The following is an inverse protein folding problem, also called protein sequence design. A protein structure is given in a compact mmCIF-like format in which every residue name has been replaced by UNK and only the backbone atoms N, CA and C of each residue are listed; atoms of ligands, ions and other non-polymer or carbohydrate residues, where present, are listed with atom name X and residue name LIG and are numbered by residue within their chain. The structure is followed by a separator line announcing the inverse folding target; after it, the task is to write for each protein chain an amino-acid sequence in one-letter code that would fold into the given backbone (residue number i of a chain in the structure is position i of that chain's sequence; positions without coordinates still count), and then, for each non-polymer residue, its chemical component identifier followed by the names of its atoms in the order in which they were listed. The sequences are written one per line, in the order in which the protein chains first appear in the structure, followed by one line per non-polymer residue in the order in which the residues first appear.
data_IF_065890129879
#
_entry.id   IF_065890129879
#
_cell.length_a   1.000
_cell.length_b   1.000
_cell.length_c   1.000
_cell.angle_alpha   90.00
_cell.angle_beta   90.00
_cell.angle_gamma   90.00
#
_symmetry.space_group_name_H-M   'P 1'
#
loop_
_entity.id
_entity.type
_entity.pdbx_description
1 polymer ?
#
# COMPACT_ATOMS: atom_id res chain seq x y z
N UNK A 1 -9.39 30.66 26.03
CA UNK A 1 -9.06 30.95 25.08
C UNK A 1 -9.35 30.87 23.74
N UNK A 2 -9.93 30.87 22.51
CA UNK A 2 -10.61 29.62 21.68
C UNK A 2 -8.93 30.00 20.86
N UNK A 3 -8.96 28.94 20.55
CA UNK A 3 -7.73 29.22 19.35
C UNK A 3 -8.08 28.98 18.19
N UNK A 4 -7.71 30.17 17.27
CA UNK A 4 -8.03 30.73 15.77
C UNK A 4 -7.98 29.10 15.38
N UNK A 5 -8.61 28.86 14.15
CA UNK A 5 -8.92 27.86 12.90
C UNK A 5 -7.71 28.10 11.92
N UNK A 6 -6.82 26.49 12.41
CA UNK A 6 -5.47 26.00 11.73
C UNK A 6 -6.20 26.32 10.24
N UNK A 7 -5.83 27.34 9.34
CA UNK A 7 -5.81 27.32 7.86
C UNK A 7 -4.62 26.66 7.10
N UNK A 8 -5.74 25.84 6.44
CA UNK A 8 -4.28 24.91 5.49
C UNK A 8 -4.68 25.96 4.03
N UNK A 9 -3.03 25.93 3.44
CA UNK A 9 -3.03 26.68 2.37
C UNK A 9 -2.24 25.23 1.69
N UNK A 10 -2.61 25.04 0.37
CA UNK A 10 -2.22 24.10 -0.49
C UNK A 10 -1.20 24.95 -1.41
N UNK A 11 0.46 24.44 -0.50
CA UNK A 11 1.20 24.83 -1.56
C UNK A 11 1.95 23.57 -2.51
N UNK A 12 1.07 24.54 -3.97
CA UNK A 12 1.18 23.57 -4.79
C UNK A 12 3.02 23.11 -5.63
N UNK A 13 3.69 24.67 -5.04
CA UNK A 13 5.23 24.48 -5.45
C UNK A 13 6.09 23.44 -4.68
N UNK A 14 5.42 23.28 -3.52
CA UNK A 14 6.39 22.32 -2.50
C UNK A 14 5.85 21.11 -2.49
N UNK A 15 4.25 20.79 -3.18
CA UNK A 15 3.88 19.37 -3.61
C UNK A 15 4.44 18.86 -4.75
N UNK A 16 4.98 19.47 -5.71
CA UNK A 16 5.54 19.14 -6.83
C UNK A 16 7.06 18.91 -6.37
N UNK A 17 7.63 20.09 -5.69
CA UNK A 17 9.27 19.14 -5.57
C UNK A 17 9.63 18.11 -4.46
N UNK A 18 8.44 18.01 -3.49
CA UNK A 18 8.20 16.42 -3.13
C UNK A 18 8.25 15.44 -3.85
N UNK A 19 7.08 15.62 -4.83
CA UNK A 19 7.19 14.77 -5.65
C UNK A 19 8.18 14.22 -6.45
N UNK A 20 8.76 15.27 -7.02
CA UNK A 20 9.92 15.11 -7.94
C UNK A 20 11.47 14.08 -6.83
N UNK A 21 11.34 14.72 -5.67
CA UNK A 21 12.23 14.13 -4.92
C UNK A 21 12.03 12.49 -4.36
N UNK A 22 11.27 12.02 -4.08
CA UNK A 22 9.95 11.40 -3.89
C UNK A 22 10.28 9.85 -5.24
N UNK A 23 9.77 10.53 -6.37
CA UNK A 23 10.36 9.93 -7.47
C UNK A 23 11.78 9.47 -7.92
N UNK A 24 12.67 10.50 -7.94
CA UNK A 24 14.09 9.91 -7.80
C UNK A 24 14.37 9.39 -7.26
N UNK A 25 13.98 9.24 -5.34
CA UNK A 25 14.21 8.37 -4.73
C UNK A 25 13.63 6.76 -5.04
N UNK A 26 12.57 6.51 -5.50
CA UNK A 26 11.54 5.34 -5.69
C UNK A 26 12.68 4.99 -7.26
N UNK A 27 13.12 5.82 -8.35
CA UNK A 27 14.01 5.11 -9.64
C UNK A 27 15.70 4.79 -8.98
N UNK A 28 15.70 5.07 -7.85
CA UNK A 28 17.00 4.79 -7.75
C UNK A 28 17.13 3.46 -6.71
N UNK A 29 15.82 2.94 -6.52
CA UNK A 29 15.45 2.10 -5.43
C UNK A 29 16.17 2.20 -4.21
N UNK A 30 15.81 3.13 -3.57
CA UNK A 30 16.38 3.65 -2.56
C UNK A 30 15.83 3.07 -1.24
N UNK A 31 16.18 2.69 -0.23
CA UNK A 31 15.95 2.00 1.27
C UNK A 31 14.91 2.92 1.49
N UNK A 32 14.70 4.66 1.62
CA UNK A 32 13.67 5.47 2.40
C UNK A 32 12.14 5.43 1.55
N UNK A 33 12.15 4.54 0.62
CA UNK A 33 11.27 4.66 0.11
C UNK A 33 10.96 2.86 -0.48
N UNK A 34 9.86 2.37 0.48
CA UNK A 34 9.12 1.22 0.26
C UNK A 34 7.86 1.33 -0.26
N UNK A 35 7.14 0.89 -0.99
CA UNK A 35 5.52 0.26 -1.79
C UNK A 35 5.89 -1.34 -1.69
N UNK A 36 5.50 -2.01 -0.90
CA UNK A 36 5.48 -3.39 -0.73
C UNK A 36 4.25 -4.17 -1.29
N UNK A 37 3.22 -2.66 -1.30
CA UNK A 37 2.07 -3.10 -1.71
C UNK A 37 1.98 -3.42 -3.21
N UNK A 38 2.96 -3.14 -3.98
CA UNK A 38 3.16 -3.01 -5.66
C UNK A 38 3.80 -4.22 -5.84
N UNK A 39 4.46 -5.39 -5.15
CA UNK A 39 4.57 -6.10 -5.63
C UNK A 39 3.91 -7.18 -5.57
N UNK A 40 3.14 -7.56 -6.50
CA UNK A 40 1.98 -8.89 -6.56
C UNK A 40 2.01 -9.91 -6.27
N UNK A 41 1.86 -11.25 -5.89
CA UNK A 41 1.94 -12.20 -5.90
C UNK A 41 1.81 -13.36 -7.39
N UNK A 42 3.22 -14.05 -7.49
CA UNK A 42 3.56 -14.52 -8.71
C UNK A 42 2.45 -15.17 -9.39
N UNK A 43 1.41 -15.52 -8.94
CA UNK A 43 0.29 -16.36 -9.81
C UNK A 43 -0.90 -15.24 -9.70
N UNK A 44 -0.70 -13.98 -8.93
CA UNK A 44 -2.20 -13.25 -9.27
C UNK A 44 -1.86 -11.87 -10.44
N UNK A 45 -3.19 -12.26 -11.27
CA UNK A 45 -3.15 -11.02 -12.46
C UNK A 45 -3.30 -9.65 -11.67
N UNK A 46 -2.29 -8.81 -12.36
CA UNK A 46 -2.91 -7.42 -12.26
C UNK A 46 -4.16 -7.11 -12.69
N UNK A 47 -4.95 -6.01 -12.43
CA UNK A 47 -6.06 -5.87 -12.47
C UNK A 47 -6.88 -6.72 -12.58
N UNK A 48 -7.26 -7.90 -12.22
CA UNK A 48 -8.18 -8.90 -11.69
C UNK A 48 -8.85 -8.77 -11.21
N UNK A 49 -9.99 -9.69 -10.73
CA UNK A 49 -11.27 -9.51 -9.60
C UNK A 49 -9.91 -9.85 -8.18
N UNK A 50 -9.68 -10.93 -8.29
CA UNK A 50 -8.49 -11.95 -7.34
C UNK A 50 -7.53 -10.56 -6.56
N UNK A 51 -7.06 -9.95 -7.57
CA UNK A 51 -6.22 -8.65 -6.93
C UNK A 51 -7.07 -7.41 -6.51
N UNK A 52 -8.23 -7.21 -6.56
CA UNK A 52 -9.12 -6.49 -6.35
C UNK A 52 -9.48 -7.01 -4.59
N UNK A 53 -9.83 -8.17 -4.34
CA UNK A 53 -10.51 -9.20 -3.23
C UNK A 53 -8.85 -8.70 -2.38
N UNK A 54 -7.73 -9.44 -2.98
CA UNK A 54 -6.38 -9.17 -2.33
C UNK A 54 -6.16 -8.19 -1.63
N UNK A 55 -5.70 -7.28 -2.74
CA UNK A 55 -5.46 -5.40 -1.96
C UNK A 55 -6.87 -5.42 -1.08
N UNK A 56 -7.52 -5.34 -1.12
CA UNK A 56 -9.17 -4.97 -0.16
C UNK A 56 -8.79 -5.97 1.09
N UNK A 57 -8.63 -7.33 1.09
CA UNK A 57 -8.39 -7.76 2.38
C UNK A 57 -6.49 -7.11 2.69
N UNK A 58 -5.55 -7.19 1.93
CA UNK A 58 -4.69 -6.86 3.09
C UNK A 58 -4.84 -5.67 3.36
N UNK A 59 -5.46 -4.25 3.08
CA UNK A 59 -5.34 -2.94 3.21
C UNK A 59 -6.11 -3.22 4.69
N UNK A 60 -7.56 -3.80 4.77
CA UNK A 60 -8.33 -3.56 5.80
C UNK A 60 -7.56 -4.20 7.25
N UNK A 61 -6.27 -5.40 6.93
CA UNK A 61 -5.64 -5.12 8.23
C UNK A 61 -4.24 -4.48 8.38
N UNK A 62 -3.97 -3.35 7.27
CA UNK A 62 -2.36 -2.47 7.58
C UNK A 62 -2.72 -1.11 8.43
N UNK A 63 -3.89 -1.26 9.59
CA UNK A 63 -3.93 0.00 10.29
C UNK A 63 -2.67 -0.61 11.43
N UNK A 64 -1.79 0.15 11.82
CA UNK A 64 -0.73 0.31 12.90
C UNK A 64 -0.61 -1.48 12.70
N UNK A 65 0.28 -1.64 11.74
CA UNK A 65 0.96 -2.97 11.17
C UNK A 65 2.66 -2.73 10.49
N UNK A 66 3.25 -3.57 10.80
CA UNK A 66 4.69 -3.78 9.80
C UNK A 66 4.38 -3.59 8.48
N UNK A 67 4.51 -2.96 7.67
CA UNK A 67 3.71 -2.81 6.15
C UNK A 67 4.65 -3.91 5.39
N UNK A 68 5.80 -3.69 5.74
CA UNK A 68 7.01 -4.76 4.92
C UNK A 68 6.32 -5.99 5.02
N UNK A 69 6.32 -6.57 6.60
CA UNK A 69 6.45 -7.68 6.91
C UNK A 69 4.77 -8.41 6.69
N UNK A 70 4.14 -7.42 6.64
CA UNK A 70 2.55 -7.64 6.50
C UNK A 70 2.15 -8.11 5.13
N UNK A 71 2.76 -7.17 4.31
CA UNK A 71 2.72 -7.91 2.53
C UNK A 71 3.60 -8.52 1.84
N UNK A 72 5.00 -8.89 2.55
CA UNK A 72 5.84 -10.15 2.25
C UNK A 72 4.81 -11.26 2.66
N UNK A 73 4.16 -11.50 4.26
CA UNK A 73 3.41 -12.65 4.63
C UNK A 73 2.33 -12.82 4.05
N UNK A 74 1.60 -11.75 3.56
CA UNK A 74 0.38 -11.81 2.65
C UNK A 74 0.48 -12.54 1.17
N UNK A 75 1.70 -12.11 0.59
CA UNK A 75 2.15 -12.40 -0.69
C UNK A 75 2.30 -14.00 -0.62
N UNK A 76 3.11 -14.48 0.53
CA UNK A 76 3.45 -15.82 0.23
C UNK A 76 1.96 -16.85 0.82
N UNK A 77 1.09 -16.01 1.63
CA UNK A 77 0.00 -16.76 2.21
C UNK A 77 -0.86 -16.50 0.96
N UNK A 78 -1.30 -15.73 -0.12
CA UNK A 78 -2.01 -15.87 -1.43
C UNK A 78 -1.31 -17.01 -1.98
N UNK A 79 0.14 -16.76 -2.64
CA UNK A 79 0.87 -17.94 -3.49
C UNK A 79 0.39 -19.52 -2.91
N UNK A 80 -0.03 -19.76 -1.39
CA UNK A 80 0.08 -21.16 -1.11
C UNK A 80 -1.74 -21.34 -0.79
N UNK A 81 -2.47 -20.28 -0.61
CA UNK A 81 -3.88 -20.80 -0.40
C UNK A 81 -4.57 -19.24 -0.87
N UNK A 82 -4.74 -19.12 -2.41
CA UNK A 82 -5.69 -18.14 -2.95
C UNK A 82 -7.13 -17.94 -2.45
N UNK A 83 -7.68 -19.37 -2.15
CA UNK A 83 -9.02 -19.34 -1.74
C UNK A 83 -9.40 -18.69 0.00
N UNK A 84 -8.22 -18.05 0.27
CA UNK A 84 -8.47 -17.52 2.04
C UNK A 84 -8.76 -16.04 1.76
N UNK A 85 -8.62 -15.37 0.66
CA UNK A 85 -8.76 -14.17 0.25
C UNK A 85 -9.83 -13.93 -0.25
N UNK A 86 -11.05 -14.97 -0.49
CA UNK A 86 -12.32 -14.84 -1.01
C UNK A 86 -13.12 -14.73 0.21
N UNK A 87 -14.52 -13.36 0.03
CA UNK A 87 -14.88 -12.75 1.32
C UNK A 87 -15.65 -13.91 1.66
N UNK A 88 -16.57 -15.16 0.96
CA UNK A 88 -17.33 -16.18 1.20
C UNK A 88 -16.49 -17.52 2.16
N UNK A 89 -15.08 -17.03 2.03
CA UNK A 89 -14.69 -18.35 3.11
C UNK A 89 -13.53 -17.71 4.10
N UNK A 90 -13.80 -16.41 4.64
CA UNK A 90 -13.26 -15.93 5.81
C UNK A 90 -13.81 -16.01 6.89
N UNK A 91 -13.78 -16.45 7.94
CA UNK A 91 -14.47 -17.24 8.98
C UNK A 91 -15.12 -16.07 9.91
#
# INVERSE_FOLDING_TARGET
MLKAPVQFEVDEGKAVEVARVLLHLIMQGHWLVSMPEYRLPRNLQAGSREHALYLTYVISIDYMTDAEKLWSRARGAYELYPERFTPEKIL
#
